data_IF_042743603556
#
_entry.id   IF_042743603556
#
_cell.length_a   1.000
_cell.length_b   1.000
_cell.length_c   1.000
_cell.angle_alpha   90.00
_cell.angle_beta   90.00
_cell.angle_gamma   90.00
#
_symmetry.space_group_name_H-M   'P 1'
#
loop_
_entity.id
_entity.type
_entity.pdbx_description
1 polymer ?
#
# COMPACT_ATOMS: atom_id res chain seq x y z
N UNK A 1 -68.45 -16.69 8.54
CA UNK A 1 -67.91 -15.36 7.79
C UNK A 1 -66.16 -15.57 8.43
N UNK A 2 -65.50 -15.55 7.80
CA UNK A 2 -64.13 -16.15 7.99
C UNK A 2 -63.44 -14.24 7.54
N UNK A 3 -62.47 -14.00 9.07
CA UNK A 3 -61.64 -12.84 8.45
C UNK A 3 -60.81 -13.40 8.03
N UNK A 4 -60.13 -12.77 6.87
CA UNK A 4 -58.57 -12.96 6.19
C UNK A 4 -57.95 -12.56 6.69
N UNK A 5 -56.75 -12.48 7.68
CA UNK A 5 -55.91 -11.59 8.36
C UNK A 5 -54.69 -11.31 7.50
N UNK A 6 -54.45 -10.24 6.48
CA UNK A 6 -53.60 -10.31 6.12
C UNK A 6 -52.26 -9.80 6.48
N UNK A 7 -51.28 -10.52 6.76
CA UNK A 7 -50.16 -9.87 7.14
C UNK A 7 -49.00 -9.31 6.59
N UNK A 8 -48.62 -8.11 5.99
CA UNK A 8 -48.07 -6.91 5.73
C UNK A 8 -46.79 -7.32 6.05
N UNK A 9 -45.62 -8.26 5.80
CA UNK A 9 -44.37 -8.19 6.25
C UNK A 9 -43.61 -7.02 5.29
N UNK A 10 -43.18 -6.00 6.29
CA UNK A 10 -42.52 -5.10 6.05
C UNK A 10 -40.64 -5.13 5.65
N UNK A 11 -40.67 -5.85 4.49
CA UNK A 11 -38.95 -6.47 4.83
C UNK A 11 -37.82 -5.10 5.03
N UNK A 12 -37.77 -4.71 5.54
CA UNK A 12 -37.19 -3.40 5.37
C UNK A 12 -35.55 -3.96 5.39
N UNK A 13 -35.46 -3.96 4.48
CA UNK A 13 -33.67 -3.78 3.80
C UNK A 13 -32.87 -3.09 4.25
N UNK A 14 -32.49 -3.26 5.40
CA UNK A 14 -31.31 -2.36 5.82
C UNK A 14 -29.91 -2.38 4.53
N UNK A 15 -30.20 -1.35 3.95
CA UNK A 15 -28.45 -0.82 3.35
C UNK A 15 -28.03 -0.70 4.33
N UNK A 16 -27.17 -1.16 4.93
CA UNK A 16 -26.14 -1.04 5.61
C UNK A 16 -24.79 -0.65 4.88
N UNK A 17 -24.94 0.82 4.32
CA UNK A 17 -24.06 1.60 3.54
C UNK A 17 -22.61 1.31 4.48
N UNK A 18 -21.72 0.43 4.38
CA UNK A 18 -20.19 0.51 5.56
C UNK A 18 -20.28 1.97 5.40
N UNK A 19 -20.00 2.60 5.55
CA UNK A 19 -19.51 4.04 6.13
C UNK A 19 -17.83 3.32 6.30
N UNK A 20 -17.25 3.75 5.09
CA UNK A 20 -15.61 3.68 5.07
C UNK A 20 -15.44 4.44 5.76
N UNK A 21 -14.17 4.50 6.61
CA UNK A 21 -13.29 5.29 7.21
C UNK A 21 -12.90 6.28 6.37
N UNK A 22 -13.07 7.62 6.43
CA UNK A 22 -12.47 8.84 5.49
C UNK A 22 -10.69 8.39 6.08
N UNK A 23 -9.45 8.77 4.88
CA UNK A 23 -8.27 8.61 5.30
C UNK A 23 -7.88 9.78 5.91
N UNK A 24 -6.94 9.84 7.24
CA UNK A 24 -6.41 10.86 7.81
C UNK A 24 -5.00 11.89 6.84
N UNK A 25 -5.81 12.58 5.86
CA UNK A 25 -5.12 12.54 4.58
C UNK A 25 -3.82 13.94 5.55
N UNK A 26 -4.72 15.34 6.09
CA UNK A 26 -4.12 16.04 6.24
C UNK A 26 -2.42 15.76 7.65
N UNK A 27 -3.76 15.15 8.22
CA UNK A 27 -2.99 14.47 9.18
C UNK A 27 -1.16 13.45 9.03
N UNK A 28 -1.70 12.70 7.58
CA UNK A 28 -0.41 12.05 7.09
C UNK A 28 0.27 12.89 6.46
N UNK A 29 -0.33 13.42 5.16
CA UNK A 29 1.23 14.82 5.00
C UNK A 29 1.59 15.76 5.51
N UNK A 30 1.11 16.52 6.70
CA UNK A 30 1.76 16.81 7.06
C UNK A 30 2.27 16.41 8.66
N UNK A 31 2.51 15.18 8.99
CA UNK A 31 2.80 14.78 10.27
C UNK A 31 4.61 15.27 10.42
N UNK A 32 5.00 14.90 11.56
CA UNK A 32 6.03 15.38 12.01
C UNK A 32 7.28 14.04 11.62
N UNK A 33 6.88 13.16 11.56
CA UNK A 33 7.97 11.67 11.05
C UNK A 33 7.75 12.14 9.33
N UNK A 34 7.70 13.20 8.91
CA UNK A 34 8.14 13.69 7.83
C UNK A 34 9.12 14.88 7.89
N UNK A 35 9.90 14.56 7.34
CA UNK A 35 10.90 15.36 7.10
C UNK A 35 10.55 16.36 6.08
N UNK A 36 11.20 17.74 6.32
CA UNK A 36 10.81 19.05 5.81
C UNK A 36 11.20 19.00 4.03
N UNK A 37 12.33 18.18 3.90
CA UNK A 37 12.32 17.53 2.84
C UNK A 37 11.91 16.59 1.69
N UNK A 38 11.04 16.38 2.62
CA UNK A 38 10.15 15.23 1.72
C UNK A 38 8.93 15.95 1.36
N UNK A 39 8.38 16.63 2.22
CA UNK A 39 6.96 17.68 2.56
C UNK A 39 7.25 18.31 1.04
N UNK A 40 8.58 19.56 0.93
CA UNK A 40 8.40 20.26 -0.06
C UNK A 40 8.40 18.90 -1.27
N UNK A 41 8.60 18.22 -1.42
CA UNK A 41 8.65 17.10 -2.72
C UNK A 41 7.04 16.84 -3.27
N UNK A 42 5.98 16.81 -1.87
CA UNK A 42 4.08 16.93 -2.48
C UNK A 42 4.19 17.10 -3.52
N UNK A 43 4.62 18.80 -3.75
CA UNK A 43 4.44 19.52 -4.85
C UNK A 43 4.53 19.15 -5.86
N UNK A 44 5.34 18.38 -6.14
CA UNK A 44 5.80 17.63 -7.39
C UNK A 44 5.58 16.24 -7.60
N UNK A 45 4.88 15.61 -6.56
CA UNK A 45 4.77 14.29 -6.24
C UNK A 45 2.89 14.33 -6.52
N UNK A 46 2.41 15.13 -6.08
CA UNK A 46 1.11 14.81 -5.44
C UNK A 46 0.52 13.40 -4.76
N UNK A 47 0.63 13.22 -3.73
CA UNK A 47 0.09 12.19 -3.29
C UNK A 47 -0.75 12.03 -2.99
N UNK A 48 -1.73 12.51 -2.55
CA UNK A 48 -3.56 12.99 -2.62
C UNK A 48 -3.87 12.24 -3.45
N UNK A 49 -3.85 12.77 -4.49
CA UNK A 49 -4.02 13.14 -6.05
C UNK A 49 -3.87 11.65 -6.48
N UNK A 50 -2.59 11.61 -6.57
CA UNK A 50 -2.13 9.93 -7.07
C UNK A 50 -2.37 8.68 -6.13
N UNK A 51 -2.44 8.84 -4.75
CA UNK A 51 -2.95 7.60 -4.13
C UNK A 51 -4.84 7.78 -4.56
N UNK A 52 -5.38 8.49 -4.72
CA UNK A 52 -7.20 8.83 -4.67
C UNK A 52 -6.88 8.46 -6.43
N UNK A 53 -6.14 8.57 -6.91
CA UNK A 53 -6.83 8.33 -8.74
C UNK A 53 -6.41 6.54 -8.89
N UNK A 54 -5.26 6.11 -7.81
CA UNK A 54 -5.34 4.70 -7.64
C UNK A 54 -6.74 3.91 -6.66
N UNK A 55 -7.47 4.83 -6.15
CA UNK A 55 -8.48 4.10 -6.07
C UNK A 55 -8.62 4.13 -4.30
N UNK A 56 -6.94 4.56 -3.62
CA UNK A 56 -6.91 4.14 -2.29
C UNK A 56 -8.00 4.48 -1.33
N UNK A 57 -8.45 2.92 -0.56
CA UNK A 57 -9.48 3.73 0.31
C UNK A 57 -8.75 2.81 1.59
N UNK A 58 -9.75 3.07 2.70
CA UNK A 58 -9.85 2.64 3.84
C UNK A 58 -10.02 0.83 4.25
N UNK A 59 -9.58 0.41 4.62
CA UNK A 59 -10.02 -1.15 4.98
C UNK A 59 -8.96 -2.15 3.71
N UNK A 60 -8.34 -1.58 2.83
CA UNK A 60 -7.70 -2.01 2.04
C UNK A 60 -5.98 -2.94 2.39
N UNK A 61 -5.75 -3.85 2.19
CA UNK A 61 -4.55 -4.38 2.15
C UNK A 61 -3.29 -3.83 1.04
N UNK A 62 -2.34 -2.93 1.03
CA UNK A 62 -1.60 -2.46 0.13
C UNK A 62 -0.25 -2.54 0.56
N UNK A 63 0.16 -3.02 -0.80
CA UNK A 63 1.65 -3.46 -1.18
C UNK A 63 2.43 -2.10 -1.46
N UNK A 64 3.31 -1.73 -1.01
CA UNK A 64 4.38 -0.75 -1.55
C UNK A 64 5.68 -1.75 -2.15
N UNK A 65 5.65 -1.59 -3.33
CA UNK A 65 7.23 -2.22 -4.17
C UNK A 65 8.31 -1.46 -4.14
N UNK A 66 9.56 -1.91 -3.40
CA UNK A 66 10.59 -1.23 -3.79
C UNK A 66 10.65 -0.18 -3.16
N UNK A 67 10.45 0.06 -1.94
CA UNK A 67 9.63 1.68 -1.04
C UNK A 67 10.99 2.63 -1.54
N UNK A 68 12.19 2.03 -1.46
CA UNK A 68 13.80 2.48 -1.20
C UNK A 68 13.85 3.25 0.23
N UNK A 69 14.01 4.55 0.55
CA UNK A 69 14.44 4.75 1.75
C UNK A 69 12.80 5.45 2.22
N UNK A 70 11.56 4.78 1.45
CA UNK A 70 10.14 5.38 2.14
C UNK A 70 9.44 6.76 2.02
N UNK A 71 9.57 7.06 0.71
CA UNK A 71 9.07 8.63 1.11
C UNK A 71 7.22 8.51 0.73
N UNK A 72 6.74 6.94 0.02
CA UNK A 72 5.20 7.19 0.03
C UNK A 72 5.30 6.28 1.13
N UNK A 73 6.08 5.32 2.09
CA UNK A 73 5.82 4.78 3.00
C UNK A 73 5.28 5.39 4.20
N UNK A 74 5.90 6.95 4.08
CA UNK A 74 5.79 8.10 5.01
C UNK A 74 4.28 8.64 5.11
N UNK A 75 3.35 8.54 3.94
CA UNK A 75 1.98 8.87 3.58
C UNK A 75 1.40 7.50 3.83
N UNK A 76 1.58 6.58 3.31
CA UNK A 76 0.73 5.26 3.45
C UNK A 76 0.53 4.86 4.55
N UNK A 77 1.61 4.79 5.94
CA UNK A 77 1.75 4.42 7.13
C UNK A 77 0.27 4.84 7.83
N UNK A 78 0.58 6.05 8.44
CA UNK A 78 -0.13 7.07 8.82
C UNK A 78 -2.04 6.09 8.48
N UNK A 79 -1.82 6.93 6.97
CA UNK A 79 -3.15 6.31 6.04
C UNK A 79 -3.92 5.01 6.31
N UNK A 80 -2.96 3.79 6.18
CA UNK A 80 -3.09 2.48 6.58
C UNK A 80 -3.33 2.26 8.51
N UNK A 81 -2.55 2.91 8.84
CA UNK A 81 -2.72 2.36 10.44
C UNK A 81 -3.93 2.50 10.76
N UNK A 82 -4.52 1.50 11.71
CA UNK A 82 -5.85 1.37 12.07
C UNK A 82 -6.71 1.53 11.11
N UNK A 83 -6.58 1.47 10.23
CA UNK A 83 -7.49 1.68 8.75
C UNK A 83 -7.17 0.88 8.17
N UNK A 84 -6.41 -0.29 7.66
CA UNK A 84 -6.14 -0.97 7.05
C UNK A 84 -5.00 -1.84 7.37
N UNK A 85 -4.27 -2.37 5.85
CA UNK A 85 -2.30 -2.90 6.10
C UNK A 85 -1.56 -2.14 5.19
N UNK A 86 -0.59 -2.04 5.85
CA UNK A 86 1.17 -1.24 4.98
C UNK A 86 1.62 -2.46 4.53
N UNK A 87 2.05 -3.35 3.60
CA UNK A 87 3.36 -4.08 3.33
C UNK A 87 4.13 -3.76 2.93
N UNK A 88 5.71 -3.14 3.14
CA UNK A 88 6.94 -2.21 2.32
C UNK A 88 7.48 -4.11 1.66
N UNK A 89 7.32 -4.12 0.28
CA UNK A 89 7.72 -5.33 -0.24
C UNK A 89 9.47 -4.82 -0.95
N UNK A 90 10.54 -5.28 -0.35
CA UNK A 90 11.68 -4.61 -0.17
C UNK A 90 12.34 -5.59 -0.96
N UNK A 91 13.50 -5.15 -1.46
CA UNK A 91 14.88 -5.71 -2.04
C UNK A 91 15.42 -6.72 -0.68
N UNK A 92 16.07 -8.00 -0.72
CA UNK A 92 16.69 -8.73 -0.04
C UNK A 92 17.49 -8.32 0.58
N UNK A 93 17.82 -8.55 1.99
CA UNK A 93 19.25 -7.87 2.83
C UNK A 93 20.67 -8.65 1.68
N UNK A 94 20.21 -9.94 1.17
CA UNK A 94 21.71 -10.71 0.35
C UNK A 94 21.50 -10.18 -0.85
N UNK A 95 20.85 -9.11 -1.59
CA UNK A 95 20.32 -8.63 -2.87
C UNK A 95 21.70 -7.57 -3.16
N UNK A 96 22.72 -7.78 -2.44
CA UNK A 96 23.95 -7.07 -2.66
C UNK A 96 24.29 -5.99 -1.41
N UNK A 97 25.21 -4.78 -1.91
CA UNK A 97 25.35 -3.49 -1.22
C UNK A 97 24.77 -2.56 -1.10
N UNK A 98 23.70 -2.20 -2.17
CA UNK A 98 22.83 -1.33 -2.39
C UNK A 98 21.92 -1.87 -1.68
N UNK A 99 20.73 -2.97 -1.97
CA UNK A 99 19.88 -3.35 -1.19
C UNK A 99 19.67 -3.23 0.41
N UNK A 100 21.17 -3.80 0.69
CA UNK A 100 21.33 -4.01 1.94
C UNK A 100 20.85 -2.43 2.55
N UNK A 101 21.97 -1.56 1.97
CA UNK A 101 21.79 -0.16 2.62
C UNK A 101 20.40 0.34 2.13
N UNK A 102 19.71 0.35 1.59
CA UNK A 102 18.35 0.37 0.73
C UNK A 102 17.75 0.36 2.28
N UNK A 103 17.63 -0.98 2.89
CA UNK A 103 16.83 -1.88 3.29
C UNK A 103 16.47 -1.42 5.10
N UNK A 104 18.74 -1.23 5.29
CA UNK A 104 18.79 -0.29 6.63
C UNK A 104 18.42 0.81 6.66
N UNK A 105 18.36 2.25 5.88
CA UNK A 105 17.91 3.22 5.86
C UNK A 105 16.14 3.31 5.85
N UNK A 106 15.52 2.22 5.49
CA UNK A 106 14.07 1.58 5.90
C UNK A 106 13.97 1.45 6.82
N UNK A 107 14.71 0.55 7.62
CA UNK A 107 14.47 -0.25 8.90
C UNK A 107 14.53 0.92 10.03
N UNK A 108 15.71 1.44 9.78
CA UNK A 108 15.49 2.72 10.99
C UNK A 108 14.77 3.90 10.62
N UNK A 109 14.42 3.76 9.71
CA UNK A 109 12.77 4.97 9.64
C UNK A 109 12.21 4.49 10.26
N UNK A 110 11.43 2.90 9.99
CA UNK A 110 10.47 2.63 10.57
C UNK A 110 10.75 2.21 12.14
N UNK A 111 11.89 2.48 12.98
CA UNK A 111 12.66 2.46 14.11
C UNK A 111 12.35 3.51 14.72
N UNK A 112 12.74 4.51 14.47
CA UNK A 112 12.59 6.11 14.07
C UNK A 112 11.24 6.38 14.61
N UNK A 113 10.26 5.78 13.80
CA UNK A 113 8.78 6.30 13.82
C UNK A 113 8.19 5.19 13.88
N UNK A 114 8.68 4.24 15.36
CA UNK A 114 7.65 3.52 15.49
C UNK A 114 5.74 3.88 15.97
N UNK A 115 5.62 4.73 16.60
CA UNK A 115 4.62 5.77 17.18
C UNK A 115 3.39 5.79 15.46
N UNK A 116 4.04 5.85 14.27
CA UNK A 116 3.28 6.33 13.46
C UNK A 116 3.44 5.22 12.06
N UNK A 117 4.58 4.43 11.91
CA UNK A 117 5.00 3.47 10.92
C UNK A 117 5.32 2.22 11.84
N UNK A 118 4.96 2.14 12.89
CA UNK A 118 5.39 0.56 13.71
C UNK A 118 4.31 -0.90 12.86
N UNK A 119 3.21 0.06 12.70
CA UNK A 119 2.31 -1.20 11.84
C UNK A 119 2.67 -2.18 10.16
N UNK A 120 3.98 -1.38 9.90
CA UNK A 120 3.97 -1.44 8.56
C UNK A 120 4.73 -2.60 8.59
N UNK A 121 3.98 -3.81 7.73
CA UNK A 121 4.75 -5.07 7.24
C UNK A 121 5.78 -5.09 6.36
N UNK A 122 7.36 -5.66 6.55
CA UNK A 122 8.33 -5.48 5.82
C UNK A 122 8.47 -7.04 5.12
N UNK A 123 8.26 -6.70 4.05
CA UNK A 123 8.50 -8.45 3.02
C UNK A 123 9.73 -7.91 2.37
N UNK A 124 9.75 -9.38 1.32
CA UNK A 124 10.89 -9.03 0.35
C UNK A 124 10.29 -9.88 -0.59
N UNK A 125 10.84 -8.82 -1.74
CA UNK A 125 10.72 -9.13 -3.06
C UNK A 125 12.05 -9.05 -3.84
N UNK A 126 12.60 -10.00 -4.17
CA UNK A 126 13.88 -10.13 -4.94
C UNK A 126 13.94 -11.23 -6.30
N UNK A 127 13.20 -11.07 -7.26
CA UNK A 127 13.40 -12.15 -8.01
C UNK A 127 14.38 -12.13 -8.48
N UNK A 128 14.96 -14.01 -9.00
CA UNK A 128 14.09 -14.90 -9.26
C UNK A 128 14.41 -15.79 -7.20
N UNK A 129 15.39 -15.21 -6.17
CA UNK A 129 15.65 -15.90 -5.02
C UNK A 129 13.77 -15.90 -4.00
N UNK A 130 13.68 -14.03 -4.07
CA UNK A 130 12.27 -14.53 -3.37
C UNK A 130 11.07 -13.66 -4.15
N UNK A 131 9.64 -14.32 -4.57
CA UNK A 131 8.80 -13.87 -5.13
C UNK A 131 7.57 -13.85 -5.05
N UNK A 132 6.62 -14.11 -3.67
CA UNK A 132 6.12 -13.95 -2.81
C UNK A 132 6.28 -13.13 -1.53
N UNK A 133 6.05 -11.51 -1.80
CA UNK A 133 6.08 -10.40 -0.99
C UNK A 133 4.62 -10.90 0.08
N UNK A 134 3.51 -11.24 -0.56
CA UNK A 134 2.77 -11.12 0.11
C UNK A 134 1.59 -12.67 -0.02
N UNK A 135 0.44 -13.02 1.02
CA UNK A 135 -0.06 -14.29 0.44
C UNK A 135 -0.65 -14.42 -1.07
N UNK A 136 -0.59 -15.00 -1.93
CA UNK A 136 -1.73 -15.02 -3.08
C UNK A 136 -3.11 -14.34 -3.12
N UNK A 137 -3.49 -13.62 -3.76
CA UNK A 137 -4.88 -13.00 -3.69
C UNK A 137 -5.29 -12.17 -2.63
N UNK A 138 -4.12 -12.00 -1.66
CA UNK A 138 -4.53 -10.94 -0.51
C UNK A 138 -4.10 -9.85 -0.68
N UNK A 139 -3.59 -8.97 -1.68
CA UNK A 139 -3.34 -7.74 -1.53
C UNK A 139 -4.71 -6.88 -2.23
N UNK A 140 -4.85 -5.93 -1.71
CA UNK A 140 -6.13 -4.97 -2.85
C UNK A 140 -5.52 -4.29 -4.05
N UNK A 141 -4.56 -3.52 -3.28
CA UNK A 141 -3.11 -2.64 -4.25
C UNK A 141 -2.08 -2.74 -3.67
N UNK A 142 -1.31 -2.70 -5.20
CA UNK A 142 0.00 -2.90 -5.12
C UNK A 142 0.22 -1.71 -6.46
N UNK A 143 1.92 -0.92 -5.13
CA UNK A 143 2.37 0.71 -5.95
C UNK A 143 3.28 0.43 -6.00
N UNK A 144 4.15 0.70 -7.35
CA UNK A 144 4.80 1.07 -7.79
C UNK A 144 5.69 2.14 -7.91
N UNK A 145 6.35 2.63 -7.62
CA UNK A 145 7.10 4.36 -7.77
C UNK A 145 8.20 4.58 -8.22
N UNK A 146 8.47 4.56 -9.68
CA UNK A 146 9.43 4.98 -10.47
C UNK A 146 10.79 3.42 -10.29
N UNK A 147 10.17 2.47 -9.95
CA UNK A 147 11.16 1.24 -10.49
C UNK A 147 11.12 0.64 -11.02
N UNK A 148 10.12 0.35 -12.25
CA UNK A 148 10.20 -0.21 -13.50
C UNK A 148 11.34 0.02 -14.48
N UNK A 149 11.50 1.05 -15.04
CA UNK A 149 13.00 1.32 -15.36
C UNK A 149 14.39 0.22 -14.69
N UNK A 150 14.54 0.37 -13.52
CA UNK A 150 15.47 -0.73 -12.91
C UNK A 150 15.06 -1.83 -12.98
N UNK A 151 13.80 -2.53 -13.03
CA UNK A 151 13.62 -3.95 -13.33
C UNK A 151 13.83 -3.96 -14.81
N UNK A 152 13.71 -3.48 -15.85
CA UNK A 152 13.96 -3.44 -17.21
C UNK A 152 15.37 -3.58 -17.37
N UNK A 153 16.05 -2.44 -16.61
CA UNK A 153 17.70 -2.60 -16.52
C UNK A 153 18.21 -3.77 -16.52
N UNK A 154 17.63 -4.82 -15.98
CA UNK A 154 18.08 -5.82 -15.02
C UNK A 154 17.50 -7.35 -15.39
N UNK A 155 16.52 -6.81 -16.49
CA UNK A 155 15.71 -8.11 -17.45
C UNK A 155 15.17 -9.00 -15.94
N UNK A 156 14.36 -8.02 -15.48
CA UNK A 156 13.58 -8.54 -14.21
C UNK A 156 11.92 -8.41 -14.20
N UNK A 157 11.45 -7.26 -15.08
CA UNK A 157 10.23 -7.00 -15.24
C UNK A 157 9.68 -7.73 -15.41
N UNK A 158 9.48 -9.09 -15.91
CA UNK A 158 8.55 -10.11 -16.41
C UNK A 158 8.33 -10.62 -14.69
N UNK A 159 9.30 -10.94 -14.25
CA UNK A 159 9.53 -11.93 -13.04
C UNK A 159 8.93 -11.21 -11.73
N UNK A 160 9.13 -9.53 -11.61
CA UNK A 160 8.32 -8.52 -10.69
C UNK A 160 6.98 -8.33 -10.91
N UNK A 161 6.17 -8.05 -12.31
CA UNK A 161 4.81 -8.17 -12.49
C UNK A 161 4.01 -9.31 -12.17
N UNK A 162 4.77 -10.66 -12.72
CA UNK A 162 4.42 -11.89 -12.27
C UNK A 162 4.14 -12.17 -10.64
N UNK A 163 5.13 -11.76 -10.08
CA UNK A 163 5.22 -12.01 -8.39
C UNK A 163 4.28 -10.71 -8.02
N UNK A 164 4.01 -9.61 -8.27
CA UNK A 164 2.83 -8.69 -7.82
C UNK A 164 1.72 -9.18 -8.27
N UNK A 165 1.42 -9.61 -9.69
CA UNK A 165 0.04 -9.93 -9.77
C UNK A 165 -0.09 -11.26 -9.04
N UNK A 166 0.48 -12.43 -8.56
CA UNK A 166 0.46 -13.16 -7.77
C UNK A 166 -0.74 -13.06 -6.21
N UNK A 167 0.07 -11.39 -6.32
CA UNK A 167 -0.22 -11.27 -4.52
C UNK A 167 -1.46 -10.36 -4.59
N UNK A 168 -2.28 -9.95 -5.97
CA UNK A 168 -3.34 -9.17 -5.68
C UNK A 168 -4.85 -9.97 -5.96
N UNK A 169 -5.62 -9.55 -5.44
CA UNK A 169 -6.96 -10.09 -5.48
C UNK A 169 -7.53 -10.45 -6.67
N UNK A 170 -8.35 -10.86 -7.14
CA UNK A 170 -9.13 -10.74 -8.30
C UNK A 170 -9.99 -8.85 -8.41
N UNK A 171 -9.77 -8.76 -9.47
CA UNK A 171 -10.01 -6.88 -9.26
C UNK A 171 -9.08 -6.12 -8.67
N UNK A 172 -7.61 -6.39 -8.06
CA UNK A 172 -6.90 -5.43 -7.39
C UNK A 172 -6.36 -5.16 -8.40
N UNK A 173 -5.79 -3.81 -8.19
CA UNK A 173 -5.43 -2.95 -8.33
C UNK A 173 -3.59 -2.27 -8.54
N UNK A 174 -3.09 -2.51 -9.73
CA UNK A 174 -1.50 -2.09 -9.79
C UNK A 174 -1.26 -0.77 -10.32
N UNK A 175 -1.25 0.17 -8.94
CA UNK A 175 -0.64 1.67 -9.32
C UNK A 175 1.02 1.65 -10.08
N UNK A 176 1.12 2.31 -11.09
CA UNK A 176 2.48 2.42 -11.35
C UNK A 176 2.63 4.07 -11.79
N UNK A 177 3.96 4.92 -10.67
CA UNK A 177 3.89 6.46 -11.76
C UNK A 177 5.75 5.92 -12.05
N UNK A 178 5.65 6.33 -13.07
CA UNK A 178 6.90 6.51 -14.04
C UNK A 178 7.38 7.28 -14.88
N UNK A 179 8.44 8.01 -15.14
CA UNK A 179 9.28 8.76 -15.53
C UNK A 179 10.69 8.56 -15.84
#
# INVERSE_FOLDING_TARGET
>A
MTRLTVIVAAMLLLLSGMVRAELGWDAALAGEHRSEQNKARDLYRHPRETLSFFGLEAGMTVMEVSPGGGWYTEVLGPLMKGNGKLIAAHGSPNGGNYARRSLGTFLKKLGENGDVLGEVEVSVLQPPSATAPAPAGSVDMALAFRNVHSWLRADQAEMMFSAIAETLKPGGVLGIVQH
#
